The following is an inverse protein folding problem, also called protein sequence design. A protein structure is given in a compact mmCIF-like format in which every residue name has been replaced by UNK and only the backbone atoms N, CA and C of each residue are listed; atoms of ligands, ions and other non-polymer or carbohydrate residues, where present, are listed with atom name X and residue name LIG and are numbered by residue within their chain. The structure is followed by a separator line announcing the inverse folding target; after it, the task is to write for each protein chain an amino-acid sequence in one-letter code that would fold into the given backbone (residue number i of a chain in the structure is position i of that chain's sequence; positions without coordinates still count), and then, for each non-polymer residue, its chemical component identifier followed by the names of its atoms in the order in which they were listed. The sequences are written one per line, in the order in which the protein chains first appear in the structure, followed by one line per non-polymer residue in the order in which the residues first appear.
data_IF_609708149398
#
_entry.id   IF_609708149398
#
_cell.length_a   1.000
_cell.length_b   1.000
_cell.length_c   1.000
_cell.angle_alpha   90.00
_cell.angle_beta   90.00
_cell.angle_gamma   90.00
#
_symmetry.space_group_name_H-M   'P 1'
#
loop_
_entity.id
_entity.type
_entity.pdbx_description
1 polymer ?
#
# COMPACT_ATOMS: atom_id res chain seq x y z
N UNK A 1 -33.14 -23.88 -100.56
CA UNK A 1 -33.06 -24.06 -99.58
C UNK A 1 -31.62 -24.19 -98.16
N UNK A 2 -30.95 -25.64 -98.83
CA UNK A 2 -29.75 -25.91 -98.09
C UNK A 2 -28.76 -24.13 -98.16
N UNK A 3 -28.44 -23.93 -99.20
CA UNK A 3 -27.65 -22.38 -98.79
C UNK A 3 -28.28 -21.24 -98.00
N UNK A 4 -29.45 -21.41 -97.27
CA UNK A 4 -29.82 -20.35 -96.19
C UNK A 4 -29.75 -21.16 -95.40
N UNK A 5 -30.16 -22.66 -94.56
CA UNK A 5 -29.42 -22.89 -93.63
C UNK A 5 -27.94 -23.37 -93.56
N UNK A 6 -27.57 -23.35 -94.26
CA UNK A 6 -25.54 -23.05 -94.02
C UNK A 6 -24.99 -21.97 -93.98
N UNK A 7 -25.95 -20.71 -94.18
CA UNK A 7 -25.27 -19.12 -93.91
C UNK A 7 -25.85 -19.20 -92.25
N UNK A 8 -26.93 -19.19 -92.17
CA UNK A 8 -27.47 -19.26 -90.33
C UNK A 8 -26.95 -20.26 -89.59
N UNK A 9 -26.25 -21.86 -89.58
CA UNK A 9 -25.51 -22.45 -88.89
C UNK A 9 -24.39 -21.36 -88.75
N UNK A 10 -23.11 -21.26 -90.17
CA UNK A 10 -22.03 -20.25 -89.65
C UNK A 10 -22.12 -18.94 -88.91
N UNK A 11 -23.59 -18.46 -89.06
CA UNK A 11 -23.90 -17.12 -88.34
C UNK A 11 -23.92 -17.13 -86.72
N UNK A 12 -24.83 -18.63 -86.36
CA UNK A 12 -25.04 -19.31 -85.44
C UNK A 12 -23.74 -19.32 -84.24
N UNK A 13 -22.43 -19.78 -84.67
CA UNK A 13 -21.42 -20.65 -84.48
C UNK A 13 -20.67 -19.14 -83.95
N UNK A 14 -20.57 -18.59 -85.29
CA UNK A 14 -19.78 -16.91 -84.66
C UNK A 14 -20.49 -16.47 -83.73
N UNK A 15 -21.69 -16.15 -83.81
CA UNK A 15 -22.50 -15.50 -82.33
C UNK A 15 -22.11 -16.51 -81.00
N UNK A 16 -22.01 -17.37 -81.02
CA UNK A 16 -21.60 -18.50 -79.89
C UNK A 16 -20.31 -17.91 -79.48
N UNK A 17 -19.23 -18.25 -80.61
CA UNK A 17 -17.99 -18.05 -79.96
C UNK A 17 -17.39 -16.48 -79.82
N UNK A 18 -18.34 -15.35 -80.28
CA UNK A 18 -18.24 -14.12 -79.89
C UNK A 18 -18.85 -13.51 -78.43
N UNK A 19 -20.33 -14.28 -78.36
CA UNK A 19 -20.55 -14.36 -76.60
C UNK A 19 -19.64 -15.25 -75.95
N UNK A 20 -19.20 -16.11 -76.01
CA UNK A 20 -18.37 -16.77 -75.24
C UNK A 20 -16.81 -16.23 -75.02
N UNK A 21 -16.02 -15.03 -76.28
CA UNK A 21 -14.91 -14.64 -76.10
C UNK A 21 -15.68 -13.45 -74.95
N UNK A 22 -16.52 -12.29 -75.12
CA UNK A 22 -17.06 -11.66 -74.32
C UNK A 22 -17.22 -11.74 -72.98
N UNK A 23 -17.77 -13.16 -72.74
CA UNK A 23 -18.22 -13.49 -71.45
C UNK A 23 -16.67 -13.80 -70.93
N UNK A 24 -16.01 -14.61 -71.40
CA UNK A 24 -14.33 -14.85 -70.75
C UNK A 24 -14.02 -13.20 -69.92
N UNK A 25 -14.04 -12.56 -70.96
CA UNK A 25 -13.18 -11.08 -71.05
C UNK A 25 -13.36 -10.58 -69.45
N UNK A 26 -15.20 -10.21 -69.40
CA UNK A 26 -16.06 -9.89 -68.46
C UNK A 26 -15.65 -10.36 -67.08
N UNK A 27 -15.92 -12.09 -67.22
CA UNK A 27 -15.20 -12.80 -65.91
C UNK A 27 -14.03 -12.69 -65.29
N UNK A 28 -13.51 -12.50 -66.49
CA UNK A 28 -11.53 -12.50 -66.26
C UNK A 28 -11.13 -11.06 -65.60
N UNK A 29 -12.26 -9.89 -66.22
CA UNK A 29 -12.20 -8.70 -65.36
C UNK A 29 -12.56 -8.56 -64.13
N UNK A 30 -13.63 -9.34 -63.88
CA UNK A 30 -14.19 -8.99 -62.49
C UNK A 30 -13.31 -9.99 -61.55
N UNK A 31 -12.62 -10.91 -61.77
CA UNK A 31 -11.89 -12.07 -60.84
C UNK A 31 -10.55 -10.93 -60.63
N UNK A 32 -9.78 -10.36 -62.10
CA UNK A 32 -8.60 -9.11 -61.18
C UNK A 32 -9.58 -7.89 -60.50
N UNK A 33 -10.77 -7.56 -61.19
CA UNK A 33 -11.29 -6.36 -59.81
C UNK A 33 -11.33 -7.01 -58.74
N UNK A 34 -11.95 -8.36 -58.75
CA UNK A 34 -11.65 -8.61 -57.09
C UNK A 34 -10.24 -9.15 -56.10
N UNK A 35 -9.40 -9.69 -56.83
CA UNK A 35 -7.71 -9.50 -56.25
C UNK A 35 -7.61 -8.30 -55.92
N UNK A 36 -7.66 -6.92 -56.57
CA UNK A 36 -7.33 -5.83 -56.92
C UNK A 36 -7.48 -4.93 -55.27
N UNK A 37 -9.03 -5.65 -55.36
CA UNK A 37 -9.87 -5.17 -54.17
C UNK A 37 -9.15 -5.84 -52.61
N UNK A 38 -9.03 -7.11 -52.62
CA UNK A 38 -8.58 -7.67 -51.83
C UNK A 38 -7.03 -7.41 -51.22
N UNK A 39 -6.67 -7.18 -52.32
CA UNK A 39 -5.15 -6.62 -52.09
C UNK A 39 -4.72 -5.34 -51.69
N UNK A 40 -5.99 -4.67 -51.89
CA UNK A 40 -6.17 -3.00 -51.24
C UNK A 40 -6.39 -3.20 -49.48
N UNK A 41 -7.53 -4.45 -49.53
CA UNK A 41 -7.67 -4.65 -48.18
C UNK A 41 -6.92 -5.22 -47.15
N UNK A 42 -5.95 -6.01 -47.57
CA UNK A 42 -5.33 -6.74 -46.70
C UNK A 42 -4.14 -5.65 -46.92
N UNK A 43 -3.35 -4.84 -47.38
CA UNK A 43 -2.68 -3.70 -47.43
C UNK A 43 -3.26 -2.64 -46.53
N UNK A 44 -4.30 -1.90 -46.41
CA UNK A 44 -5.16 -1.45 -45.78
C UNK A 44 -4.72 -2.37 -44.11
N UNK A 45 -5.04 -3.55 -43.97
CA UNK A 45 -4.62 -3.84 -42.85
C UNK A 45 -3.73 -3.70 -42.42
N UNK A 46 -2.62 -4.11 -43.14
CA UNK A 46 -1.33 -4.34 -42.78
C UNK A 46 -0.82 -3.08 -42.01
N UNK A 47 -1.43 -1.67 -42.71
CA UNK A 47 -0.75 -0.28 -42.16
C UNK A 47 -0.90 -0.45 -40.93
N UNK A 48 -2.86 -0.43 -40.70
CA UNK A 48 -3.11 -0.60 -39.30
C UNK A 48 -3.37 -1.31 -38.49
N UNK A 49 -2.56 -2.50 -38.76
CA UNK A 49 -1.97 -3.30 -37.85
C UNK A 49 -0.24 -2.78 -37.86
N UNK A 50 0.33 -2.49 -38.24
CA UNK A 50 1.79 -1.64 -37.99
C UNK A 50 1.60 -0.65 -37.17
N UNK A 51 0.39 0.76 -37.51
CA UNK A 51 -0.01 1.41 -36.41
C UNK A 51 -0.34 1.18 -35.26
N UNK A 52 -1.09 -0.23 -34.96
CA UNK A 52 -1.72 -0.75 -33.98
C UNK A 52 -0.47 -1.21 -33.17
N UNK A 53 0.52 -2.02 -33.89
CA UNK A 53 2.18 -2.21 -32.93
C UNK A 53 3.01 -1.19 -32.56
N UNK A 54 2.79 -0.17 -33.30
CA UNK A 54 3.75 1.07 -32.78
C UNK A 54 2.69 1.84 -31.99
N UNK A 55 1.71 1.55 -31.60
CA UNK A 55 1.12 2.16 -30.54
C UNK A 55 1.38 1.34 -29.18
N UNK A 56 1.12 0.54 -29.48
CA UNK A 56 1.58 -0.80 -28.32
C UNK A 56 3.23 -0.45 -27.63
N UNK A 57 3.68 -0.68 -28.87
CA UNK A 57 5.32 -0.59 -28.38
C UNK A 57 5.37 0.57 -27.82
N UNK A 58 4.80 1.95 -27.82
CA UNK A 58 4.93 2.88 -27.09
C UNK A 58 4.15 3.45 -25.69
N UNK A 59 2.71 2.11 -25.76
CA UNK A 59 2.44 1.97 -24.25
C UNK A 59 2.70 0.70 -23.42
N UNK A 60 3.23 0.03 -24.14
CA UNK A 60 4.13 -0.95 -23.32
C UNK A 60 5.47 0.07 -22.57
N UNK A 61 6.17 0.84 -23.77
CA UNK A 61 7.39 1.61 -23.06
C UNK A 61 6.68 2.39 -21.86
N UNK A 62 5.68 2.78 -21.56
CA UNK A 62 4.94 3.74 -20.78
C UNK A 62 4.33 3.07 -19.56
N UNK A 63 3.89 1.81 -20.17
CA UNK A 63 3.36 0.94 -18.75
C UNK A 63 4.75 0.48 -17.73
N UNK A 64 5.79 0.42 -18.62
CA UNK A 64 7.07 -0.09 -18.04
C UNK A 64 7.73 1.38 -17.23
N UNK A 65 7.95 2.00 -17.42
CA UNK A 65 8.15 4.00 -16.89
C UNK A 65 7.25 3.79 -15.45
N UNK A 66 5.96 3.76 -15.72
CA UNK A 66 4.32 4.01 -14.85
C UNK A 66 4.72 2.68 -13.79
N UNK A 67 5.32 1.43 -14.05
CA UNK A 67 5.19 0.33 -12.90
C UNK A 67 7.20 0.49 -12.40
N UNK A 68 7.99 1.55 -12.70
CA UNK A 68 9.29 1.26 -12.35
C UNK A 68 8.80 2.82 -11.06
N UNK A 69 7.97 3.88 -11.65
CA UNK A 69 7.97 4.95 -10.33
C UNK A 69 6.98 4.69 -9.42
N UNK A 70 6.18 3.59 -9.79
CA UNK A 70 4.52 3.05 -8.81
C UNK A 70 5.67 1.88 -7.89
N UNK A 71 6.88 1.52 -8.16
CA UNK A 71 7.25 0.51 -6.94
C UNK A 71 8.41 1.63 -6.14
N UNK A 72 9.03 2.48 -6.88
CA UNK A 72 9.57 3.67 -6.08
C UNK A 72 8.45 4.42 -5.14
N UNK A 73 7.43 4.65 -6.06
CA UNK A 73 6.28 5.46 -4.38
C UNK A 73 6.27 4.73 -3.78
N UNK A 74 5.99 2.90 -3.50
CA UNK A 74 5.44 2.04 -2.81
C UNK A 74 6.77 2.05 -2.17
N UNK A 75 8.10 1.92 -2.42
CA UNK A 75 9.22 2.35 -1.39
C UNK A 75 9.44 3.24 -0.91
N UNK A 76 9.07 4.19 -0.88
CA UNK A 76 9.28 5.84 -0.12
C UNK A 76 7.70 6.07 0.89
N UNK A 77 6.94 5.38 0.07
CA UNK A 77 5.72 5.08 1.18
C UNK A 77 6.14 4.20 2.41
N UNK A 78 6.66 3.14 2.44
CA UNK A 78 6.55 2.03 2.99
C UNK A 78 8.17 3.09 4.06
N UNK A 79 8.94 3.28 3.84
CA UNK A 79 10.23 4.46 4.36
C UNK A 79 9.16 5.64 5.02
N UNK A 80 8.34 6.15 4.67
CA UNK A 80 8.00 7.29 4.65
C UNK A 80 7.09 6.58 6.34
N UNK A 81 5.89 5.57 6.18
CA UNK A 81 5.53 5.16 7.15
C UNK A 81 6.20 4.39 8.38
N UNK A 82 7.90 3.54 8.74
CA UNK A 82 8.41 3.88 8.82
C UNK A 82 9.14 4.67 10.02
N UNK A 83 9.42 5.91 9.30
CA UNK A 83 10.04 6.90 10.12
C UNK A 83 8.46 8.02 10.69
N UNK A 84 7.02 7.20 10.58
CA UNK A 84 6.19 8.15 11.09
C UNK A 84 5.97 7.40 12.35
N UNK A 85 6.01 5.45 12.26
CA UNK A 85 5.82 4.62 13.28
C UNK A 85 6.86 5.01 14.24
N UNK A 86 8.43 5.30 14.21
CA UNK A 86 9.53 6.01 15.22
C UNK A 86 9.43 7.10 15.37
N UNK A 87 8.50 8.49 15.00
CA UNK A 87 8.24 9.23 15.58
C UNK A 87 7.36 9.19 16.68
N UNK A 88 6.25 8.42 16.42
CA UNK A 88 4.99 7.94 17.21
C UNK A 88 5.51 7.21 17.97
N UNK A 89 6.34 6.52 18.26
CA UNK A 89 6.83 5.49 19.35
C UNK A 89 7.41 6.49 19.91
N UNK A 90 8.67 7.28 19.58
CA UNK A 90 9.51 8.16 20.55
C UNK A 90 8.70 9.09 21.30
N UNK A 91 7.40 9.68 20.47
CA UNK A 91 6.53 10.34 21.08
C UNK A 91 5.85 9.93 22.21
N UNK A 92 5.49 8.49 22.40
CA UNK A 92 5.29 7.68 23.35
C UNK A 92 5.60 7.43 23.89
N UNK A 93 6.88 6.98 24.35
CA UNK A 93 7.97 6.94 25.08
C UNK A 93 8.57 8.27 25.90
N UNK A 94 8.62 9.65 25.38
CA UNK A 94 8.41 10.91 25.90
C UNK A 94 7.29 11.30 26.52
N UNK A 95 6.01 10.55 26.11
CA UNK A 95 4.64 10.77 27.01
C UNK A 95 4.86 10.08 28.26
N UNK A 96 5.21 8.93 28.11
CA UNK A 96 5.29 8.02 29.29
C UNK A 96 6.47 8.47 30.24
N UNK A 97 7.68 9.07 29.84
CA UNK A 97 8.55 9.34 30.59
C UNK A 97 7.87 11.15 31.57
N UNK A 98 7.72 11.77 30.44
CA UNK A 98 6.58 12.65 31.48
C UNK A 98 5.66 12.62 32.09
N UNK A 99 4.69 11.14 32.72
CA UNK A 99 4.25 10.67 33.03
C UNK A 99 4.57 10.26 34.32
N UNK A 100 5.53 9.08 34.03
CA UNK A 100 6.50 8.56 35.12
C UNK A 100 7.41 9.66 36.00
N UNK A 101 7.49 10.55 35.42
CA UNK A 101 8.33 11.46 36.22
C UNK A 101 7.61 12.48 37.13
N UNK A 102 6.01 12.94 36.82
CA UNK A 102 5.02 13.28 37.24
C UNK A 102 4.38 12.24 38.53
N UNK A 103 4.49 11.03 38.40
CA UNK A 103 4.17 9.70 39.32
C UNK A 103 5.04 9.91 40.21
N UNK A 104 6.54 9.92 39.95
CA UNK A 104 7.71 10.28 40.75
C UNK A 104 7.91 10.93 41.35
N UNK A 105 7.57 12.41 41.42
CA UNK A 105 7.41 13.36 42.22
C UNK A 105 6.20 13.41 42.63
N UNK A 106 4.98 12.91 42.98
CA UNK A 106 4.14 12.22 43.81
C UNK A 106 4.51 11.65 45.01
N UNK A 107 4.98 10.27 44.32
CA UNK A 107 5.58 9.37 45.83
C UNK A 107 6.37 10.26 46.39
N UNK A 108 7.63 10.94 45.72
CA UNK A 108 8.63 11.81 46.51
C UNK A 108 8.14 12.17 47.41
N UNK A 109 7.28 13.53 46.79
CA UNK A 109 6.34 14.27 47.89
C UNK A 109 5.43 13.38 48.97
N UNK A 110 4.91 12.69 49.09
CA UNK A 110 4.33 11.97 50.09
C UNK A 110 5.03 10.92 51.07
N UNK A 111 6.04 10.66 49.86
CA UNK A 111 7.25 10.05 50.95
C UNK A 111 7.88 11.39 52.24
N UNK A 112 7.76 12.47 51.44
CA UNK A 112 8.96 13.58 52.44
C UNK A 112 7.83 13.95 53.09
N UNK A 113 6.55 13.95 52.79
CA UNK A 113 5.20 14.48 53.88
C UNK A 113 5.24 13.13 55.19
N UNK A 114 5.20 11.86 54.72
CA UNK A 114 5.42 10.82 56.07
C UNK A 114 6.42 11.28 56.93
N UNK A 115 8.10 11.67 56.22
CA UNK A 115 9.08 11.55 57.18
C UNK A 115 8.97 13.14 57.82
N UNK A 116 8.22 14.18 57.10
CA UNK A 116 8.35 15.59 58.01
C UNK A 116 6.92 14.89 59.03
N UNK A 117 6.13 14.45 59.04
CA UNK A 117 5.01 13.80 60.25
C UNK A 117 5.45 12.96 60.67
N UNK A 118 6.45 11.83 60.68
CA UNK A 118 7.46 11.18 61.77
C UNK A 118 8.50 11.81 62.40
N UNK A 119 9.15 12.79 61.53
CA UNK A 119 9.82 13.72 62.67
C UNK A 119 9.36 14.89 63.96
N UNK A 120 8.14 15.20 63.13
CA UNK A 120 7.40 15.85 64.24
C UNK A 120 6.52 15.00 65.15
N UNK A 121 6.20 13.57 65.11
CA UNK A 121 6.15 12.86 65.98
C UNK A 121 7.44 12.44 66.98
N UNK A 122 8.31 12.01 66.65
CA UNK A 122 9.23 12.10 67.33
C UNK A 122 9.93 13.25 68.28
N UNK A 123 9.93 14.21 67.49
CA UNK A 123 10.02 15.53 68.17
C UNK A 123 9.09 16.31 69.50
N UNK A 124 8.25 15.50 69.71
CA UNK A 124 7.03 15.73 70.75
C UNK A 124 5.98 16.12 70.24
N UNK A 125 5.73 16.39 69.07
CA UNK A 125 4.77 16.89 68.00
C UNK A 125 3.37 16.34 67.79
N UNK A 126 2.03 16.95 68.15
CA UNK A 126 0.96 16.04 67.56
C UNK A 126 1.12 16.16 65.89
N UNK A 127 0.90 14.64 65.43
CA UNK A 127 0.78 14.64 63.70
C UNK A 127 -0.37 15.11 63.27
N UNK A 128 -1.04 16.31 63.99
CA UNK A 128 -2.05 16.94 63.16
C UNK A 128 -1.76 18.33 62.62
N UNK A 129 -0.16 18.48 62.63
CA UNK A 129 0.10 19.58 61.95
C UNK A 129 0.12 20.21 60.75
N UNK A 130 -0.15 20.96 59.80
CA UNK A 130 -0.57 20.90 58.50
C UNK A 130 0.72 21.05 58.35
N UNK A 131 0.90 20.53 56.79
CA UNK A 131 1.91 20.09 56.03
C UNK A 131 2.81 21.61 55.66
N UNK A 132 3.87 22.28 55.82
CA UNK A 132 4.98 23.36 55.61
C UNK A 132 4.18 23.82 54.20
N UNK A 133 4.05 25.05 53.70
CA UNK A 133 4.01 25.75 52.32
C UNK A 133 4.66 25.02 51.32
N UNK A 134 5.72 24.64 51.31
CA UNK A 134 6.45 24.32 50.35
C UNK A 134 6.52 22.84 50.10
N UNK A 135 6.09 22.07 51.04
CA UNK A 135 5.43 20.39 51.09
C UNK A 135 3.82 20.24 50.26
N UNK A 136 3.47 21.11 50.47
CA UNK A 136 2.24 20.96 49.94
C UNK A 136 1.66 21.08 48.71
N UNK A 137 0.76 19.81 48.22
CA UNK A 137 0.19 19.31 46.67
C UNK A 137 -0.14 20.92 45.90
N UNK A 138 0.56 21.42 44.83
CA UNK A 138 -0.19 22.42 44.39
C UNK A 138 -1.52 22.34 43.66
N UNK A 139 -2.45 22.70 44.27
CA UNK A 139 -3.67 22.78 43.16
C UNK A 139 -4.36 22.24 42.32
N UNK A 140 -4.28 20.84 41.90
CA UNK A 140 -4.78 19.99 40.24
C UNK A 140 -4.04 18.72 40.71
N UNK A 141 -3.58 18.29 41.10
CA UNK A 141 -2.65 17.13 40.89
C UNK A 141 -3.01 15.91 41.16
N UNK A 142 -4.23 15.27 41.00
CA UNK A 142 -4.84 14.06 41.17
C UNK A 142 -4.17 12.64 41.03
N UNK A 143 -3.36 12.29 42.02
CA UNK A 143 -2.75 11.52 41.75
C UNK A 143 -2.03 10.72 43.07
N UNK A 144 -2.58 10.95 44.49
CA UNK A 144 -2.26 10.41 45.15
C UNK A 144 -3.12 9.14 45.66
N UNK A 145 -2.23 7.89 45.41
CA UNK A 145 -2.49 6.71 45.85
C UNK A 145 -1.54 6.08 46.91
N UNK A 146 -2.42 7.07 48.35
CA UNK A 146 -1.59 6.65 49.56
C UNK A 146 -1.31 5.12 49.77
N UNK A 147 -0.69 4.86 49.69
CA UNK A 147 -0.19 2.91 49.79
C UNK A 147 0.30 2.96 51.41
N UNK A 148 -0.58 2.55 52.25
CA UNK A 148 -0.58 2.43 53.29
C UNK A 148 -1.58 1.17 53.46
N UNK A 149 -0.23 0.14 52.87
CA UNK A 149 -0.49 -1.05 53.49
C UNK A 149 0.13 -1.45 54.80
N UNK A 150 -0.41 -0.83 55.88
CA UNK A 150 0.12 -1.67 57.31
C UNK A 150 0.67 -3.00 57.11
N UNK A 151 1.85 -3.17 57.90
CA UNK A 151 2.42 -4.47 57.50
C UNK A 151 1.93 -5.38 58.45
N UNK A 152 1.73 -6.75 57.76
CA UNK A 152 0.74 -7.67 58.28
C UNK A 152 2.34 -8.62 58.33
N UNK A 153 2.95 -8.58 59.19
CA UNK A 153 4.62 -9.55 59.41
C UNK A 153 4.23 -11.36 59.00
N UNK A 154 5.02 -11.27 58.14
CA UNK A 154 5.47 -13.09 57.79
C UNK A 154 6.49 -13.45 57.61
N UNK A 155 7.13 -13.33 58.83
CA UNK A 155 8.47 -14.35 59.38
C UNK A 155 9.43 -14.69 57.74
N UNK A 156 10.63 -14.06 58.14
CA UNK A 156 11.52 -14.11 57.06
C UNK A 156 11.88 -15.92 57.86
N UNK A 157 11.35 -16.97 57.30
CA UNK A 157 12.33 -18.30 57.20
C UNK A 157 13.60 -18.43 56.08
N UNK A 158 14.79 -18.29 56.59
CA UNK A 158 15.85 -19.05 56.50
C UNK A 158 15.91 -19.05 54.93
N UNK A 159 17.48 -18.45 54.75
CA UNK A 159 18.09 -19.06 53.39
C UNK A 159 18.72 -19.85 53.41
N UNK A 160 18.37 -21.02 52.73
CA UNK A 160 19.84 -21.99 52.10
C UNK A 160 19.91 -21.83 50.56
N UNK A 161 21.16 -21.13 50.50
CA UNK A 161 21.79 -20.97 49.15
C UNK A 161 21.62 -22.75 48.58
N UNK A 162 21.73 -22.70 47.91
CA UNK A 162 22.59 -23.99 46.42
C UNK A 162 22.34 -23.67 45.02
N UNK A 163 23.90 -23.41 45.07
CA UNK A 163 24.81 -22.98 43.86
C UNK A 163 24.50 -24.90 43.73
N UNK A 164 24.32 -25.15 42.06
CA UNK A 164 25.07 -25.57 41.10
C UNK A 164 25.93 -24.73 39.93
N UNK A 165 26.68 -24.75 39.71
CA UNK A 165 27.96 -25.04 39.08
C UNK A 165 27.62 -25.16 37.86
N UNK A 166 28.74 -24.49 36.96
CA UNK A 166 28.88 -24.53 35.49
C UNK A 166 28.99 -26.00 34.97
N UNK A 167 28.14 -26.29 34.05
CA UNK A 167 28.72 -27.71 32.96
C UNK A 167 28.52 -26.76 31.04
#
# INVERSE_FOLDING_TARGET
MLKLYLLIFVVGIIGIAGYGAKYYYDTTQATIATLRENNVKLETAIETSEQSLKTLQGDMVKLGNLNKELSISLQKAEAYGDELRNKLSKLNLVVEALKDSKQLEGKMNGATANLWRGFMGDTGGDGERPLPQWLLPLPGRTGDQSSNQSGEGKNTDSIKAETPSAQ
#
